data_IF_521583180341
#
_entry.id   IF_521583180341
#
_cell.length_a   1.000
_cell.length_b   1.000
_cell.length_c   1.000
_cell.angle_alpha   90.00
_cell.angle_beta   90.00
_cell.angle_gamma   90.00
#
_symmetry.space_group_name_H-M   'P 1'
#
loop_
_entity.id
_entity.type
_entity.pdbx_description
1 polymer ?
#
# COMPACT_ATOMS: atom_id res chain seq x y z
N UNK A 1 -7.00 8.44 -4.00
CA UNK A 1 -6.07 7.41 -3.55
C UNK A 1 -4.88 7.39 -2.37
N UNK A 2 -3.73 8.23 -3.43
CA UNK A 2 -2.72 8.40 -2.71
C UNK A 2 -2.50 10.06 -2.34
N UNK A 3 -1.86 10.26 -1.27
CA UNK A 3 -1.52 11.82 -0.91
C UNK A 3 0.51 12.24 -1.05
N UNK A 4 0.55 12.73 -2.35
CA UNK A 4 2.23 13.18 -1.96
C UNK A 4 2.86 13.63 -1.05
N UNK A 5 3.77 13.46 -0.54
CA UNK A 5 4.43 14.07 0.71
C UNK A 5 5.65 14.98 -0.35
N UNK A 6 6.74 15.70 0.72
CA UNK A 6 7.35 16.78 -0.16
C UNK A 6 8.32 16.20 -0.24
N UNK A 7 8.41 14.76 0.34
CA UNK A 7 9.60 14.20 -0.12
C UNK A 7 9.36 12.85 -1.25
N UNK A 8 8.38 13.54 -1.76
CA UNK A 8 8.44 12.80 -2.81
C UNK A 8 7.32 11.66 -2.77
N UNK A 9 7.17 10.81 -1.21
CA UNK A 9 6.74 9.73 -0.73
C UNK A 9 4.74 9.92 -0.70
N UNK A 10 4.86 8.25 -1.25
CA UNK A 10 3.29 8.32 -1.33
C UNK A 10 2.63 7.56 -0.19
N UNK A 11 1.34 8.37 0.01
CA UNK A 11 0.71 8.05 1.38
C UNK A 11 -0.40 7.70 1.21
N UNK A 12 -1.18 6.78 1.37
CA UNK A 12 -2.80 6.13 1.62
C UNK A 12 -3.45 6.90 1.75
N UNK A 13 -4.53 7.85 1.78
CA UNK A 13 -5.30 8.29 1.79
C UNK A 13 -6.88 8.21 2.66
N UNK A 14 -6.63 7.35 2.34
CA UNK A 14 -8.33 6.30 3.21
C UNK A 14 -8.05 5.48 5.01
N UNK A 15 -6.92 5.72 5.33
CA UNK A 15 -6.68 5.53 6.47
C UNK A 15 -6.21 3.73 6.86
N UNK A 16 -5.44 3.52 7.92
CA UNK A 16 -5.01 2.17 7.67
C UNK A 16 -6.04 1.24 8.21
N UNK A 17 -7.05 1.30 7.99
CA UNK A 17 -8.46 0.29 8.16
C UNK A 17 -9.30 0.14 6.89
N UNK A 18 -8.86 1.13 6.15
CA UNK A 18 -10.06 0.60 4.53
C UNK A 18 -8.96 0.30 3.28
N UNK A 19 -9.73 -1.74 4.26
CA UNK A 19 -9.04 -2.54 3.44
C UNK A 19 -9.38 -2.95 1.98
N UNK A 20 -10.52 -2.79 1.63
CA UNK A 20 -11.25 -2.89 0.43
C UNK A 20 -10.96 -1.58 -0.67
N UNK A 21 -10.22 -0.59 -0.18
CA UNK A 21 -9.45 0.24 -0.98
C UNK A 21 -8.26 0.13 -1.34
N UNK A 22 -7.63 0.13 -0.13
CA UNK A 22 -6.54 -0.57 -0.29
C UNK A 22 -6.12 -2.25 -1.24
N UNK A 23 -7.27 -2.97 -1.16
CA UNK A 23 -7.32 -4.31 -2.43
C UNK A 23 -7.50 -3.79 -3.94
N UNK A 24 -8.51 -2.15 -4.06
CA UNK A 24 -8.42 -1.54 -5.09
C UNK A 24 -7.09 -1.47 -5.69
N UNK A 25 -6.88 -0.40 -4.93
CA UNK A 25 -5.26 0.14 -5.06
C UNK A 25 -4.33 -0.56 -5.92
N UNK A 26 -4.35 -1.77 -5.39
CA UNK A 26 -3.62 -3.12 -5.73
C UNK A 26 -3.81 -4.05 -6.89
N UNK A 27 -5.23 -4.14 -7.21
CA UNK A 27 -5.54 -4.23 -8.35
C UNK A 27 -4.99 -3.53 -9.45
N UNK A 28 -5.19 -1.95 -9.14
CA UNK A 28 -4.79 -1.11 -10.42
C UNK A 28 -3.10 -0.67 -10.37
N UNK A 29 -2.49 -1.66 -9.86
CA UNK A 29 -1.14 -0.90 -9.73
C UNK A 29 -0.27 -2.21 -10.25
N UNK A 30 0.31 -1.74 -11.36
CA UNK A 30 1.79 -2.47 -12.36
C UNK A 30 2.67 -2.52 -11.43
N UNK A 31 3.04 -2.03 -10.89
CA UNK A 31 4.32 -2.63 -10.02
C UNK A 31 4.20 -3.02 -8.25
N UNK A 32 3.11 -3.40 -8.00
CA UNK A 32 2.76 -4.52 -7.15
C UNK A 32 3.63 -5.71 -6.79
N UNK A 33 4.18 -5.95 -5.52
CA UNK A 33 4.87 -7.01 -5.49
C UNK A 33 4.51 -7.15 -4.15
N UNK A 34 4.08 -8.71 -3.70
CA UNK A 34 4.05 -9.45 -2.96
C UNK A 34 4.92 -9.32 -1.89
N UNK A 35 4.29 -8.98 -0.41
CA UNK A 35 5.51 -9.69 0.56
C UNK A 35 5.88 -11.00 0.94
N UNK A 36 6.04 -11.26 1.76
CA UNK A 36 7.37 -12.63 1.89
C UNK A 36 5.55 -12.90 2.82
N UNK A 37 5.41 -14.28 2.85
CA UNK A 37 4.28 -14.83 3.60
C UNK A 37 3.71 -14.07 4.87
N UNK A 38 4.90 -14.20 6.25
CA UNK A 38 4.88 -13.86 7.50
C UNK A 38 4.44 -12.38 7.32
N UNK A 39 4.77 -11.23 6.68
CA UNK A 39 4.53 -10.44 6.55
C UNK A 39 3.00 -9.77 5.47
N UNK A 40 2.33 -10.68 5.30
CA UNK A 40 1.06 -10.73 4.75
C UNK A 40 0.07 -10.25 6.05
N UNK A 41 -0.90 -9.30 5.60
CA UNK A 41 -1.67 -9.11 6.61
C UNK A 41 -3.27 -8.87 6.18
N UNK A 42 -3.41 -8.79 4.97
CA UNK A 42 -4.46 -8.65 4.14
C UNK A 42 -5.01 -10.39 3.69
N UNK A 43 -6.61 -10.79 4.09
CA UNK A 43 -7.06 -11.95 3.45
C UNK A 43 -6.94 -11.81 1.73
N UNK A 44 -7.19 -10.66 1.30
CA UNK A 44 -7.26 -10.62 -0.49
C UNK A 44 -5.43 -10.79 -0.44
N UNK A 45 -5.64 -11.45 -1.66
CA UNK A 45 -3.94 -12.15 -1.94
C UNK A 45 -3.48 -10.71 -2.92
N UNK A 46 -4.16 -9.86 -3.22
CA UNK A 46 -3.90 -8.96 -3.86
C UNK A 46 -4.60 -7.50 -3.16
N UNK A 47 -3.55 -6.80 -2.30
CA UNK A 47 -4.09 -5.87 -1.66
C UNK A 47 -2.41 -4.91 -1.32
N UNK A 48 -2.36 -3.76 -0.94
CA UNK A 48 -1.74 -2.83 -0.67
C UNK A 48 -0.88 -2.83 0.83
N UNK A 49 -1.76 -3.74 1.42
CA UNK A 49 -1.13 -4.26 2.68
C UNK A 49 -0.26 -5.54 2.74
N UNK A 50 -0.51 -6.39 1.82
CA UNK A 50 0.29 -7.40 1.05
C UNK A 50 1.80 -7.29 0.36
N UNK A 51 2.07 -5.68 0.08
CA UNK A 51 3.15 -5.39 -1.07
C UNK A 51 4.15 -4.80 -0.02
N UNK A 52 5.73 -5.35 -0.32
CA UNK A 52 6.66 -5.02 -0.28
C UNK A 52 6.83 -3.53 -0.36
N UNK A 53 6.27 -2.40 -0.71
CA UNK A 53 7.04 -1.50 -1.11
C UNK A 53 5.86 -0.80 0.38
N UNK A 54 5.09 -1.36 1.17
CA UNK A 54 4.27 -0.47 2.13
C UNK A 54 5.32 -0.54 2.94
N UNK A 55 5.06 1.02 4.07
CA UNK A 55 5.56 0.80 5.27
C UNK A 55 4.10 1.98 6.17
N UNK A 56 4.22 0.84 7.38
CA UNK A 56 3.08 1.75 8.16
C UNK A 56 3.74 3.17 8.93
N UNK A 57 2.49 3.86 8.61
CA UNK A 57 2.69 5.05 9.89
C UNK A 57 1.24 5.03 11.11
N UNK A 58 1.52 5.57 11.97
CA UNK A 58 0.09 5.46 12.93
C UNK A 58 -0.75 5.72 12.67
N UNK A 59 -1.54 6.16 11.09
CA UNK A 59 -2.99 6.47 11.07
C UNK A 59 -2.96 5.88 9.64
N UNK A 60 -2.18 5.29 8.62
CA UNK A 60 -2.09 4.69 7.44
C UNK A 60 -1.00 4.32 7.21
N UNK A 61 -0.47 4.42 5.66
CA UNK A 61 0.63 3.44 5.16
C UNK A 61 1.48 4.35 3.85
N UNK A 62 2.62 4.36 3.71
CA UNK A 62 3.11 4.65 2.74
C UNK A 62 3.72 3.68 1.25
N UNK A 63 3.55 4.27 0.20
CA UNK A 63 4.05 3.04 -1.30
C UNK A 63 5.74 4.15 -1.10
N UNK A 64 6.65 3.00 -0.80
CA UNK A 64 8.13 3.39 -1.28
C UNK A 64 8.05 3.11 -2.72
N UNK A 65 7.58 2.62 -3.87
CA UNK A 65 7.87 2.28 -4.94
C UNK A 65 7.78 3.61 -5.68
N UNK A 66 9.23 3.75 -6.14
CA UNK A 66 10.05 4.54 -6.92
C UNK A 66 9.06 5.23 -8.55
N UNK A 67 8.62 5.89 -8.69
CA UNK A 67 8.15 6.05 -10.14
C UNK A 67 9.11 5.34 -11.27
N UNK A 68 8.11 5.13 -12.23
CA UNK A 68 8.50 4.24 -13.64
C UNK A 68 7.78 4.96 -13.85
#
# INVERSE_FOLDING_TARGET
MWRTDAMGGREFLHGRDAWQAAARAAEECAAFAADVDEELVAEEERSCYNCRFRRWSATSFNCLKERV
#
